data_IF_678075213437
#
_entry.id   IF_678075213437
#
_cell.length_a   1.000
_cell.length_b   1.000
_cell.length_c   1.000
_cell.angle_alpha   90.00
_cell.angle_beta   90.00
_cell.angle_gamma   90.00
#
_symmetry.space_group_name_H-M   'P 1'
#
loop_
_entity.id
_entity.type
_entity.pdbx_description
1 polymer ?
#
# COMPACT_ATOMS: atom_id res chain seq x y z
N UNK A 1 -8.77 16.68 -24.44
CA UNK A 1 -7.93 15.44 -23.92
C UNK A 1 -8.74 15.55 -22.18
N UNK A 2 -9.12 14.23 -21.66
CA UNK A 2 -9.80 13.73 -20.72
C UNK A 2 -9.11 14.33 -19.31
N UNK A 3 -7.89 13.93 -20.11
CA UNK A 3 -7.05 14.09 -18.48
C UNK A 3 -6.28 15.67 -18.50
N UNK A 4 -6.14 16.41 -19.25
CA UNK A 4 -6.49 17.87 -19.47
C UNK A 4 -6.76 18.32 -18.39
N UNK A 5 -8.14 18.58 -18.12
CA UNK A 5 -8.79 18.86 -17.05
C UNK A 5 -9.09 18.27 -15.80
N UNK A 6 -8.17 18.55 -15.34
CA UNK A 6 -7.84 16.81 -13.53
C UNK A 6 -8.82 17.39 -13.11
N UNK A 7 -9.12 18.42 -12.61
CA UNK A 7 -10.45 18.94 -11.75
C UNK A 7 -11.79 18.29 -11.92
N UNK A 8 -11.72 18.32 -13.27
CA UNK A 8 -13.54 17.93 -13.57
C UNK A 8 -13.20 16.13 -13.67
N UNK A 9 -12.00 15.53 -14.10
CA UNK A 9 -11.91 14.11 -14.17
C UNK A 9 -12.01 13.51 -12.53
N UNK A 10 -11.37 14.13 -11.54
CA UNK A 10 -11.41 14.23 -10.64
C UNK A 10 -12.60 14.08 -9.70
N UNK A 11 -13.27 15.01 -9.64
CA UNK A 11 -14.62 15.07 -9.14
C UNK A 11 -15.78 13.78 -10.09
N UNK A 12 -15.23 13.22 -11.18
CA UNK A 12 -16.28 12.42 -11.93
C UNK A 12 -15.59 11.03 -10.85
N UNK A 13 -14.55 10.62 -11.07
CA UNK A 13 -14.08 9.38 -10.45
C UNK A 13 -14.61 8.97 -8.98
N UNK A 14 -14.75 10.61 -8.10
CA UNK A 14 -15.32 10.86 -6.62
C UNK A 14 -16.68 10.55 -6.33
N UNK A 15 -17.39 10.62 -7.25
CA UNK A 15 -18.64 10.52 -7.79
C UNK A 15 -19.24 8.85 -8.11
N UNK A 16 -18.63 8.37 -8.87
CA UNK A 16 -17.95 6.95 -9.19
C UNK A 16 -17.64 6.44 -8.30
N UNK A 17 -17.05 6.60 -7.34
CA UNK A 17 -16.96 5.51 -6.07
C UNK A 17 -17.57 5.75 -5.10
N UNK A 18 -17.97 7.30 -4.59
CA UNK A 18 -19.62 7.27 -3.95
C UNK A 18 -20.78 6.64 -4.06
N UNK A 19 -20.83 5.81 -5.00
CA UNK A 19 -21.95 4.94 -5.86
C UNK A 19 -21.26 3.33 -5.75
N UNK A 20 -20.16 3.21 -5.31
CA UNK A 20 -19.56 1.76 -5.02
C UNK A 20 -18.54 1.57 -6.54
N UNK A 21 -18.57 2.36 -7.17
CA UNK A 21 -17.79 2.24 -8.29
C UNK A 21 -16.34 1.89 -7.94
N UNK A 22 -15.93 0.81 -8.39
CA UNK A 22 -13.76 0.77 -8.51
C UNK A 22 -13.60 1.64 -9.66
N UNK A 23 -12.33 2.39 -9.54
CA UNK A 23 -11.78 3.39 -10.85
C UNK A 23 -10.67 2.58 -11.21
N UNK A 24 -9.74 2.64 -12.36
CA UNK A 24 -8.48 2.01 -12.40
C UNK A 24 -7.87 3.05 -13.44
N UNK A 25 -6.69 3.32 -13.16
CA UNK A 25 -5.92 4.14 -13.79
C UNK A 25 -5.11 3.10 -14.78
N UNK A 26 -5.44 2.97 -16.22
CA UNK A 26 -5.12 2.17 -17.20
C UNK A 26 -3.68 2.79 -18.01
N UNK A 27 -3.31 1.67 -18.47
CA UNK A 27 -1.72 2.04 -19.36
C UNK A 27 -0.73 2.55 -18.63
N UNK A 28 -0.03 2.26 -17.21
CA UNK A 28 1.01 3.03 -16.30
C UNK A 28 1.96 2.67 -16.49
N UNK A 29 2.81 3.85 -16.63
CA UNK A 29 4.03 3.47 -17.21
C UNK A 29 3.92 4.51 -18.66
N UNK A 30 3.01 4.93 -19.61
CA UNK A 30 3.27 5.50 -20.82
C UNK A 30 3.47 6.48 -20.26
N UNK A 31 3.90 7.55 -21.46
CA UNK A 31 3.89 9.00 -21.55
C UNK A 31 2.55 10.05 -20.81
N UNK A 32 1.35 9.09 -20.75
CA UNK A 32 -0.29 9.63 -20.51
C UNK A 32 -0.24 9.21 -19.37
N UNK A 33 0.12 8.45 -18.55
CA UNK A 33 -0.21 7.38 -17.07
C UNK A 33 0.78 7.44 -16.01
N UNK A 34 1.13 8.85 -15.57
CA UNK A 34 2.43 8.62 -14.63
C UNK A 34 1.84 8.83 -13.79
N UNK A 35 3.21 8.78 -12.46
CA UNK A 35 3.09 9.29 -11.24
C UNK A 35 2.07 10.72 -10.86
N UNK A 36 2.33 11.65 -11.57
CA UNK A 36 1.84 13.00 -11.02
C UNK A 36 0.17 12.29 -11.27
N UNK A 37 -0.52 11.79 -12.06
CA UNK A 37 -2.10 11.20 -11.97
C UNK A 37 -2.38 10.98 -10.86
N UNK A 38 -1.14 9.92 -9.79
CA UNK A 38 -1.76 9.36 -9.10
C UNK A 38 -1.82 10.67 -7.57
N UNK A 39 -1.20 11.49 -7.97
CA UNK A 39 -1.77 12.62 -6.87
C UNK A 39 -2.55 12.93 -6.69
N UNK A 40 -3.29 13.33 -8.02
CA UNK A 40 -4.87 14.06 -8.06
C UNK A 40 -5.84 13.19 -8.62
N UNK A 41 -5.46 12.28 -8.94
CA UNK A 41 -7.08 11.52 -9.19
C UNK A 41 -7.01 10.15 -8.14
N UNK A 42 -8.39 10.02 -7.54
CA UNK A 42 -8.92 9.33 -6.62
C UNK A 42 -9.20 7.79 -7.46
N UNK A 43 -8.14 7.20 -7.79
CA UNK A 43 -8.12 6.06 -8.33
C UNK A 43 -7.79 4.73 -7.43
N UNK A 44 -8.63 3.56 -7.47
CA UNK A 44 -8.63 2.05 -6.53
C UNK A 44 -7.52 1.14 -7.02
N UNK A 45 -6.75 1.32 -8.31
CA UNK A 45 -6.71 0.29 -9.16
C UNK A 45 -5.59 1.35 -9.95
N UNK A 46 -3.83 0.64 -10.12
CA UNK A 46 -3.56 0.59 -11.65
C UNK A 46 -3.18 -0.84 -12.31
N UNK A 47 -3.03 -0.27 -13.73
CA UNK A 47 -2.81 -1.22 -14.70
C UNK A 47 -1.56 -0.91 -15.27
N UNK A 48 -0.51 -2.08 -14.71
CA UNK A 48 0.92 -1.74 -15.52
C UNK A 48 0.66 -2.17 -16.82
N UNK A 49 0.86 -1.04 -17.78
CA UNK A 49 0.89 -1.57 -19.26
C UNK A 49 1.62 -2.29 -19.82
N UNK A 50 1.46 -3.37 -20.80
CA UNK A 50 1.80 -4.38 -21.22
C UNK A 50 3.71 -4.32 -21.86
N UNK A 51 3.52 -2.91 -22.43
CA UNK A 51 5.53 -2.73 -22.82
C UNK A 51 6.30 -2.71 -21.76
N UNK A 52 5.49 -2.50 -20.47
CA UNK A 52 7.02 -2.89 -19.42
C UNK A 52 6.94 -4.57 -18.87
N UNK A 53 5.77 -5.31 -18.84
CA UNK A 53 5.60 -6.76 -18.78
C UNK A 53 6.48 -6.93 -20.04
N UNK A 54 6.21 -7.14 -21.52
CA UNK A 54 7.67 -7.68 -22.16
C UNK A 54 9.07 -7.26 -21.89
N UNK A 55 9.04 -6.30 -21.47
CA UNK A 55 10.97 -6.03 -21.74
C UNK A 55 11.07 -6.49 -19.56
N UNK A 56 10.09 -6.80 -19.34
CA UNK A 56 10.24 -7.68 -17.87
C UNK A 56 11.87 -8.56 -17.80
N UNK A 57 12.27 -9.59 -18.47
CA UNK A 57 12.89 -10.26 -18.32
C UNK A 57 14.07 -9.72 -19.52
N UNK A 58 14.48 -8.54 -20.06
CA UNK A 58 15.56 -8.21 -20.51
C UNK A 58 16.53 -7.60 -19.39
N UNK A 59 17.04 -7.51 -18.00
CA UNK A 59 17.53 -7.67 -17.36
C UNK A 59 16.59 -6.31 -16.14
N UNK A 60 18.00 -6.17 -15.15
CA UNK A 60 17.84 -5.62 -14.19
C UNK A 60 17.13 -4.26 -13.70
N UNK A 61 17.24 -3.38 -15.11
CA UNK A 61 16.51 -2.39 -14.96
C UNK A 61 15.26 -2.24 -14.67
N UNK A 62 15.09 -3.64 -15.95
CA UNK A 62 13.03 -3.51 -15.83
C UNK A 62 12.20 -4.22 -14.62
N UNK A 63 13.54 -5.12 -13.92
CA UNK A 63 12.71 -5.61 -12.75
C UNK A 63 12.75 -4.28 -11.88
N UNK A 64 14.13 -3.51 -11.72
CA UNK A 64 13.98 -2.62 -10.50
C UNK A 64 12.67 -1.57 -10.85
N UNK A 65 12.26 -1.35 -11.65
CA UNK A 65 11.25 -0.15 -12.28
C UNK A 65 10.01 -0.58 -12.05
N UNK A 66 9.80 -2.35 -12.28
CA UNK A 66 8.29 -2.98 -12.02
C UNK A 66 8.12 -3.16 -10.01
N UNK A 67 9.60 -3.46 -9.82
CA UNK A 67 9.32 -3.35 -8.74
C UNK A 67 9.08 -2.03 -7.80
N UNK A 68 9.62 -0.99 -8.52
CA UNK A 68 9.05 0.31 -7.83
C UNK A 68 7.70 0.31 -7.79
N UNK A 69 7.43 0.72 -9.17
CA UNK A 69 6.03 0.58 -9.32
C UNK A 69 4.93 -0.61 -8.49
N UNK A 70 5.18 -1.84 -8.22
CA UNK A 70 4.73 -2.56 -6.71
C UNK A 70 4.72 -2.01 -5.57
N UNK A 71 5.85 -1.87 -4.88
CA UNK A 71 5.93 -0.33 -4.03
C UNK A 71 4.93 0.45 -3.99
N UNK A 72 4.94 1.20 -4.56
CA UNK A 72 4.29 2.59 -5.05
C UNK A 72 2.78 2.54 -4.98
N UNK A 73 2.37 1.46 -5.42
CA UNK A 73 0.58 0.90 -5.46
C UNK A 73 0.30 0.80 -4.03
N UNK A 74 1.47 -0.37 -3.42
CA UNK A 74 1.34 -0.67 -2.28
C UNK A 74 0.81 0.46 -1.06
N UNK A 75 2.46 0.91 -1.11
CA UNK A 75 2.50 2.53 -0.20
C UNK A 75 1.37 3.58 -0.61
N UNK A 76 0.66 3.82 -1.33
CA UNK A 76 -0.46 4.31 -1.91
C UNK A 76 -1.66 3.06 -1.07
N UNK A 77 -1.65 2.49 -1.36
CA UNK A 77 -3.06 1.30 -0.76
C UNK A 77 -3.75 1.01 -2.24
N UNK A 78 -3.24 0.96 -3.09
CA UNK A 78 -3.63 0.82 -4.76
C UNK A 78 -3.85 -0.76 -5.16
N UNK A 79 -4.56 -1.44 -5.62
CA UNK A 79 -4.70 -2.77 -6.26
C UNK A 79 -4.04 -2.42 -7.54
N UNK A 80 -3.21 -3.57 -8.13
CA UNK A 80 -2.23 -3.41 -9.14
C UNK A 80 -2.54 -4.45 -10.12
N UNK A 81 -2.38 -4.49 -11.45
CA UNK A 81 -2.37 -5.59 -12.11
C UNK A 81 -1.48 -5.37 -13.42
N UNK A 82 -0.64 -6.54 -13.48
CA UNK A 82 0.07 -6.11 -14.82
C UNK A 82 -0.05 -7.19 -16.08
N UNK A 83 -0.45 -5.96 -17.10
CA UNK A 83 -1.00 -6.71 -18.55
C UNK A 83 0.20 -7.30 -19.41
N UNK A 84 0.00 -7.93 -19.86
CA UNK A 84 0.45 -8.51 -21.05
C UNK A 84 1.59 -9.56 -20.87
N UNK A 85 1.35 -10.67 -19.65
CA UNK A 85 2.03 -11.72 -19.30
C UNK A 85 1.71 -12.62 -20.52
N UNK A 86 2.81 -13.32 -20.96
CA UNK A 86 2.63 -13.85 -22.00
C UNK A 86 3.56 -15.53 -22.17
N UNK A 87 4.20 -15.34 -20.80
CA UNK A 87 5.34 -16.70 -20.40
C UNK A 87 5.32 -16.85 -18.88
N UNK A 88 5.47 -17.86 -18.50
CA UNK A 88 5.54 -18.60 -17.42
C UNK A 88 6.74 -17.85 -15.98
N UNK A 89 8.20 -17.75 -17.21
CA UNK A 89 8.91 -16.77 -16.47
C UNK A 89 7.99 -15.42 -16.04
N UNK A 90 7.69 -14.62 -16.88
CA UNK A 90 7.14 -13.22 -16.84
C UNK A 90 6.46 -13.12 -15.71
N UNK A 91 5.10 -14.14 -15.51
CA UNK A 91 4.67 -14.45 -14.52
C UNK A 91 5.01 -14.68 -12.98
N UNK A 92 5.91 -15.77 -12.88
CA UNK A 92 6.68 -15.88 -11.89
C UNK A 92 7.66 -14.62 -11.54
N UNK A 93 8.27 -13.98 -12.58
CA UNK A 93 8.63 -12.76 -12.00
C UNK A 93 8.33 -11.43 -11.51
N UNK A 94 6.98 -11.74 -12.00
CA UNK A 94 6.23 -10.68 -11.47
C UNK A 94 5.32 -11.14 -9.63
N UNK A 95 5.16 -12.19 -9.53
CA UNK A 95 5.09 -12.94 -8.69
C UNK A 95 5.88 -12.61 -7.22
N UNK A 96 7.31 -13.17 -8.08
CA UNK A 96 8.23 -12.42 -7.19
C UNK A 96 8.05 -11.34 -6.41
N UNK A 97 8.44 -10.25 -7.63
CA UNK A 97 8.16 -8.81 -7.23
C UNK A 97 7.30 -8.22 -6.25
N UNK A 98 6.43 -9.32 -5.76
CA UNK A 98 5.06 -9.32 -5.42
C UNK A 98 3.80 -8.42 -5.83
N UNK A 99 3.85 -8.21 -7.41
CA UNK A 99 2.56 -7.93 -8.35
C UNK A 99 1.37 -8.99 -7.73
N UNK A 100 0.25 -8.77 -7.41
CA UNK A 100 -0.66 -9.40 -6.85
C UNK A 100 -1.92 -10.19 -7.69
N UNK A 101 -2.03 -9.55 -9.37
CA UNK A 101 -2.35 -9.58 -10.15
C UNK A 101 -2.08 -9.49 -11.67
N UNK A 102 -2.23 -10.59 -12.84
CA UNK A 102 -1.97 -10.40 -13.74
C UNK A 102 -2.93 -10.70 -14.92
N UNK A 103 -2.42 -10.55 -16.23
CA UNK A 103 -3.20 -10.28 -17.37
C UNK A 103 -2.42 -10.55 -18.36
N UNK A 104 -2.64 -11.75 -19.61
CA UNK A 104 -2.51 -11.62 -20.62
C UNK A 104 -2.66 -12.82 -21.18
N UNK A 105 -2.32 -12.94 -22.61
CA UNK A 105 -2.24 -14.65 -23.18
C UNK A 105 -1.35 -15.73 -22.65
N UNK A 106 -0.98 -15.52 -22.00
CA UNK A 106 -0.18 -16.90 -21.02
C UNK A 106 -1.87 -17.08 -20.42
N UNK A 107 -2.77 -16.66 -19.88
CA UNK A 107 -3.89 -16.85 -19.10
C UNK A 107 -4.92 -17.31 -19.55
N UNK A 108 -5.75 -16.48 -20.36
CA UNK A 108 -6.34 -16.95 -21.69
C UNK A 108 -6.09 -15.45 -22.79
N UNK A 109 -6.45 -15.92 -24.19
CA UNK A 109 -6.86 -14.82 -24.91
C UNK A 109 -8.56 -14.47 -24.56
N UNK A 110 -8.91 -13.06 -24.87
CA UNK A 110 -9.76 -11.79 -24.98
C UNK A 110 -10.77 -13.51 -25.87
N UNK A 111 -12.24 -13.70 -25.38
CA UNK A 111 -12.81 -14.42 -25.47
C UNK A 111 -14.44 -14.08 -25.45
N UNK A 112 -15.44 -14.52 -26.30
CA UNK A 112 -17.33 -14.30 -25.70
C UNK A 112 -17.75 -14.45 -24.15
N UNK A 113 -18.56 -14.04 -23.75
CA UNK A 113 -18.97 -14.26 -22.62
C UNK A 113 -19.21 -15.69 -22.51
N UNK A 114 -19.89 -15.90 -23.24
CA UNK A 114 -20.27 -17.92 -23.05
C UNK A 114 -18.97 -18.77 -23.46
N UNK A 115 -18.28 -18.38 -24.07
CA UNK A 115 -16.76 -19.24 -24.21
C UNK A 115 -15.81 -19.01 -22.76
N UNK A 116 -15.94 -17.58 -21.90
CA UNK A 116 -15.21 -17.24 -20.41
C UNK A 116 -16.26 -17.89 -19.48
N UNK A 117 -17.50 -18.14 -20.09
CA UNK A 117 -18.07 -19.09 -18.72
C UNK A 117 -17.37 -20.71 -18.78
N UNK A 118 -17.71 -21.34 -20.40
CA UNK A 118 -17.08 -22.13 -20.56
C UNK A 118 -15.59 -22.99 -19.48
N UNK A 119 -14.67 -21.26 -20.34
CA UNK A 119 -13.26 -21.94 -19.68
C UNK A 119 -13.15 -21.48 -17.95
N UNK A 120 -13.91 -20.59 -17.62
CA UNK A 120 -13.99 -20.38 -16.22
C UNK A 120 -14.09 -21.67 -15.36
N UNK A 121 -15.43 -22.72 -15.90
CA UNK A 121 -15.58 -23.96 -15.12
C UNK A 121 -14.58 -24.94 -15.05
N UNK A 122 -14.11 -24.97 -16.36
CA UNK A 122 -12.65 -25.58 -16.53
C UNK A 122 -11.28 -25.14 -16.31
N UNK A 123 -11.21 -23.89 -15.42
CA UNK A 123 -9.72 -23.16 -15.27
C UNK A 123 -9.14 -23.80 -14.04
N UNK A 124 -8.13 -24.66 -14.58
CA UNK A 124 -6.99 -25.19 -13.93
C UNK A 124 -5.05 -24.31 -13.84
N UNK A 125 -5.54 -23.45 -12.91
CA UNK A 125 -3.89 -22.66 -12.97
C UNK A 125 -2.78 -23.15 -13.02
N UNK A 126 -2.41 -22.92 -14.16
CA UNK A 126 -0.45 -23.40 -14.37
C UNK A 126 0.39 -22.98 -12.76
N UNK A 127 1.36 -24.26 -12.69
CA UNK A 127 1.88 -24.27 -11.24
C UNK A 127 2.79 -23.01 -10.51
N UNK A 128 2.95 -22.29 -11.74
CA UNK A 128 3.81 -21.22 -10.60
C UNK A 128 3.03 -20.12 -9.90
N UNK A 129 1.25 -20.85 -10.57
CA UNK A 129 -0.37 -19.78 -9.58
C UNK A 129 -0.12 -20.40 -8.23
N UNK A 130 0.37 -21.61 -7.54
CA UNK A 130 -0.08 -22.47 -6.92
C UNK A 130 1.65 -21.90 -6.18
N UNK A 131 2.55 -21.47 -6.24
CA UNK A 131 4.04 -21.49 -5.84
C UNK A 131 4.07 -20.49 -4.49
N UNK A 132 4.36 -21.01 -3.26
CA UNK A 132 3.97 -19.60 -1.96
C UNK A 132 4.46 -18.28 -2.48
N UNK A 133 4.18 -17.65 -1.81
CA UNK A 133 4.99 -16.11 -2.00
C UNK A 133 6.21 -16.11 -2.07
N UNK A 134 6.29 -15.52 -3.54
CA UNK A 134 7.98 -15.79 -3.68
C UNK A 134 8.93 -14.81 -3.48
N UNK A 135 10.50 -15.40 -3.71
CA UNK A 135 11.34 -15.33 -3.23
C UNK A 135 12.06 -13.36 -2.83
N UNK A 136 10.97 -13.07 -4.19
CA UNK A 136 11.79 -11.30 -3.76
C UNK A 136 10.23 -10.18 -3.33
N UNK A 137 9.32 -10.74 -2.74
CA UNK A 137 8.46 -10.27 -1.34
C UNK A 137 8.71 -9.52 -0.25
N UNK A 138 10.58 -10.52 -0.02
CA UNK A 138 10.76 -9.49 1.24
C UNK A 138 12.09 -8.78 0.60
N UNK A 139 12.21 -8.24 -0.57
CA UNK A 139 13.35 -6.91 -1.15
C UNK A 139 12.74 -5.96 -0.32
N UNK A 140 11.55 -5.87 -0.20
CA UNK A 140 10.70 -4.60 0.21
C UNK A 140 10.53 -4.29 1.93
N UNK A 141 11.16 -5.32 2.74
CA UNK A 141 10.77 -5.26 4.01
C UNK A 141 11.24 -4.23 4.93
N UNK A 142 12.50 -3.62 4.65
CA UNK A 142 12.54 -2.79 5.17
C UNK A 142 12.58 -0.93 5.12
N UNK A 143 12.71 -0.96 3.58
CA UNK A 143 12.09 0.14 2.83
C UNK A 143 10.80 0.35 2.78
N UNK A 144 9.59 -0.51 2.47
CA UNK A 144 8.18 -0.07 2.72
C UNK A 144 7.88 0.05 4.05
N UNK A 145 8.61 -1.05 5.01
CA UNK A 145 8.29 -0.76 6.52
C UNK A 145 8.33 0.26 7.50
N UNK A 146 9.84 0.64 6.91
CA UNK A 146 9.84 2.56 7.36
C UNK A 146 9.64 3.62 6.80
N UNK A 147 8.97 3.30 5.02
CA UNK A 147 7.80 3.68 4.72
C UNK A 147 5.86 4.44 5.26
N UNK A 148 6.20 3.15 5.32
CA UNK A 148 4.51 2.86 6.03
C UNK A 148 4.95 3.18 7.49
N UNK A 149 5.72 3.50 7.95
CA UNK A 149 5.86 3.79 9.80
C UNK A 149 5.88 5.12 9.77
N UNK A 150 7.06 5.97 8.79
CA UNK A 150 6.82 7.45 8.41
C UNK A 150 5.70 7.94 8.12
N UNK A 151 4.43 7.32 7.34
CA UNK A 151 3.22 7.46 6.88
C UNK A 151 2.55 7.88 8.59
N UNK A 152 2.45 7.04 8.57
CA UNK A 152 2.34 6.66 10.40
C UNK A 152 2.17 7.73 11.51
N UNK A 153 3.62 8.25 11.28
CA UNK A 153 4.54 9.31 12.64
C UNK A 153 4.20 10.84 11.52
N UNK A 154 4.08 11.13 10.11
CA UNK A 154 3.71 12.46 9.70
C UNK A 154 2.21 12.17 10.10
N UNK A 155 0.98 11.13 10.19
CA UNK A 155 0.05 11.56 10.75
C UNK A 155 -0.42 12.54 12.19
N UNK A 156 0.54 11.22 13.01
CA UNK A 156 0.68 12.00 14.15
C UNK A 156 1.02 13.09 14.81
N UNK A 157 2.01 13.43 13.40
CA UNK A 157 2.93 14.79 13.73
C UNK A 157 1.73 15.56 13.20
N UNK A 158 1.07 15.77 12.16
CA UNK A 158 0.01 17.09 12.32
C UNK A 158 -1.38 16.54 13.18
N UNK A 159 -1.46 15.36 13.40
CA UNK A 159 -2.65 15.43 15.16
C UNK A 159 -2.06 16.46 15.88
N UNK A 160 -0.81 16.21 16.49
CA UNK A 160 -0.08 16.97 17.54
C UNK A 160 0.11 18.81 17.02
N UNK A 161 -0.08 19.08 16.26
CA UNK A 161 -0.49 20.50 15.85
C UNK A 161 -1.57 20.93 15.91
N UNK A 162 -2.45 20.75 15.72
CA UNK A 162 -3.88 20.13 15.25
C UNK A 162 -4.32 20.56 16.43
N UNK A 163 -4.02 19.56 17.90
CA UNK A 163 -4.10 19.43 19.35
C UNK A 163 -3.50 20.99 20.01
N UNK A 164 -2.08 21.69 19.33
CA UNK A 164 -1.79 22.72 19.92
C UNK A 164 -2.26 23.79 19.39
N UNK A 165 -3.17 24.01 18.93
CA UNK A 165 -3.89 25.23 18.04
C UNK A 165 -3.30 25.46 16.38
N UNK A 166 -2.30 24.44 16.13
CA UNK A 166 -1.97 24.90 14.75
C UNK A 166 -2.49 24.30 13.14
N UNK A 167 -2.65 24.40 12.37
CA UNK A 167 -3.10 24.11 11.00
C UNK A 167 -2.39 22.82 10.87
N UNK A 168 -3.12 21.82 10.74
CA UNK A 168 -2.01 20.06 9.94
C UNK A 168 -1.69 20.66 8.74
N UNK A 169 -0.48 19.83 8.92
CA UNK A 169 0.68 19.73 7.84
C UNK A 169 1.63 18.26 7.61
N UNK A 170 1.37 17.60 6.46
CA UNK A 170 0.03 18.39 5.55
C UNK A 170 -1.35 17.83 6.07
N UNK A 171 -2.57 18.26 5.08
CA UNK A 171 -3.94 18.71 5.71
C UNK A 171 -4.35 16.96 6.15
N UNK A 172 -4.99 16.56 6.76
CA UNK A 172 -5.47 15.51 6.77
C UNK A 172 -4.77 14.39 8.36
N UNK A 173 -5.41 14.84 8.81
CA UNK A 173 -4.70 14.17 10.22
C UNK A 173 -5.13 12.85 10.51
N UNK A 174 -3.85 11.70 10.52
CA UNK A 174 -4.25 10.36 10.79
C UNK A 174 -5.67 9.77 10.25
N UNK A 175 -5.56 10.21 8.31
CA UNK A 175 -6.76 9.03 7.69
C UNK A 175 -7.32 7.90 8.27
N UNK A 176 -6.59 6.84 8.34
CA UNK A 176 -6.80 5.74 8.98
C UNK A 176 -7.52 5.62 10.44
N UNK A 177 -7.82 6.94 11.20
CA UNK A 177 -8.47 6.48 12.05
C UNK A 177 -9.99 6.85 11.47
N UNK A 178 -10.53 6.97 10.46
CA UNK A 178 -12.00 6.41 9.41
C UNK A 178 -11.81 5.14 9.59
N UNK A 179 -10.75 4.58 9.18
CA UNK A 179 -10.52 2.92 8.39
C UNK A 179 -11.35 1.88 9.65
N UNK A 180 -12.24 1.06 8.83
CA UNK A 180 -12.96 0.12 9.57
C UNK A 180 -12.27 -0.70 10.85
N UNK A 181 -11.10 -0.99 10.73
CA UNK A 181 -10.37 -1.57 11.37
C UNK A 181 -9.14 -1.10 12.61
N UNK A 182 -9.45 0.68 12.49
CA UNK A 182 -8.96 1.84 13.16
C UNK A 182 -7.93 1.00 13.20
N UNK A 183 -7.26 0.85 12.39
CA UNK A 183 -5.56 0.55 12.40
C UNK A 183 -5.10 1.38 10.80
N UNK A 184 -3.95 1.37 11.42
CA UNK A 184 -2.86 2.39 9.94
C UNK A 184 -2.23 1.23 9.47
N UNK A 185 -1.79 2.22 8.05
CA UNK A 185 -0.87 0.88 7.05
C UNK A 185 0.19 0.40 7.86
N UNK A 186 0.85 0.93 8.72
CA UNK A 186 1.99 0.32 9.70
C UNK A 186 1.23 -0.67 10.65
N UNK A 187 0.37 -0.50 11.39
CA UNK A 187 -0.72 -1.31 12.39
C UNK A 187 -1.28 -2.57 11.30
N UNK A 188 -1.82 -2.48 10.22
CA UNK A 188 -2.29 -3.62 9.45
C UNK A 188 -1.08 -4.82 8.59
N UNK A 189 0.32 -4.14 8.75
CA UNK A 189 1.37 -4.79 8.42
C UNK A 189 1.90 -5.49 9.78
N UNK A 190 2.10 -5.29 10.65
CA UNK A 190 2.18 -5.71 11.56
C UNK A 190 1.52 -6.85 12.48
N UNK A 191 0.03 -6.39 12.13
CA UNK A 191 -0.93 -7.97 12.34
C UNK A 191 -1.12 -8.73 11.68
N UNK A 192 -0.77 -8.46 10.21
CA UNK A 192 -0.81 -9.41 9.17
C UNK A 192 0.32 -9.96 8.88
N UNK A 193 1.28 -9.54 7.47
CA UNK A 193 2.48 -10.15 7.12
C UNK A 193 3.73 -9.91 7.94
N UNK A 194 3.76 -8.60 8.62
CA UNK A 194 4.82 -8.99 9.61
C UNK A 194 4.55 -10.24 10.80
N UNK A 195 3.65 -9.94 11.51
CA UNK A 195 3.25 -11.05 12.21
C UNK A 195 3.72 -12.35 11.87
N UNK A 196 2.97 -12.95 10.49
CA UNK A 196 3.48 -13.92 10.27
C UNK A 196 4.80 -14.41 10.05
N UNK A 197 5.47 -13.36 9.52
CA UNK A 197 7.11 -13.83 9.18
C UNK A 197 7.50 -13.43 10.59
N UNK A 198 7.95 -12.90 11.09
CA UNK A 198 8.40 -11.85 12.58
C UNK A 198 7.71 -11.84 13.72
N UNK A 199 6.51 -12.58 13.64
CA UNK A 199 6.26 -12.81 15.14
C UNK A 199 6.57 -13.37 16.24
N UNK A 200 7.37 -14.14 16.17
CA UNK A 200 8.25 -15.28 16.68
C UNK A 200 9.30 -14.46 17.83
N UNK A 201 10.41 -13.01 17.12
CA UNK A 201 10.79 -12.30 17.40
C UNK A 201 10.09 -11.59 18.42
N UNK A 202 11.52 -11.41 19.97
CA UNK A 202 10.67 -10.50 20.77
C UNK A 202 10.83 -8.87 20.72
N UNK A 203 11.49 -8.63 19.86
CA UNK A 203 11.80 -7.41 19.21
C UNK A 203 10.63 -6.87 18.22
N UNK A 204 10.03 -7.80 17.70
CA UNK A 204 8.99 -7.66 16.45
C UNK A 204 7.93 -7.47 17.34
N UNK A 205 7.98 -8.44 18.19
CA UNK A 205 6.47 -8.27 19.32
C UNK A 205 6.17 -7.17 20.46
N UNK A 206 7.11 -6.66 20.67
CA UNK A 206 7.56 -5.30 21.39
C UNK A 206 7.22 -4.01 20.44
N UNK A 207 7.81 -3.82 19.51
CA UNK A 207 7.62 -3.22 18.49
C UNK A 207 6.02 -3.09 18.38
N UNK A 208 5.14 -3.87 17.79
CA UNK A 208 3.92 -4.16 17.76
C UNK A 208 3.12 -4.23 18.67
N UNK A 209 3.38 -4.25 19.71
CA UNK A 209 2.79 -4.07 21.32
C UNK A 209 2.86 -2.15 21.49
N UNK A 210 4.04 -1.81 21.07
CA UNK A 210 4.39 -0.07 21.34
C UNK A 210 3.02 0.68 20.13
N UNK A 211 3.51 -0.28 18.62
CA UNK A 211 2.44 0.46 18.08
C UNK A 211 1.03 0.60 17.97
N UNK A 212 0.45 -0.68 18.76
CA UNK A 212 -0.74 -0.55 19.12
C UNK A 212 -0.85 0.33 20.35
N UNK A 213 -0.48 0.62 21.27
CA UNK A 213 -0.37 1.50 22.25
C UNK A 213 -0.49 3.15 21.98
N UNK A 214 0.19 3.44 20.98
CA UNK A 214 0.53 4.36 19.98
C UNK A 214 -0.56 4.59 19.44
N UNK A 215 -1.09 3.55 18.56
CA UNK A 215 -2.93 3.87 17.95
C UNK A 215 -3.73 3.84 18.96
N UNK A 216 -3.72 3.61 20.21
CA UNK A 216 -4.97 3.72 21.41
C UNK A 216 -4.67 4.98 21.63
N UNK A 217 -3.73 5.81 21.84
CA UNK A 217 -3.37 6.99 22.11
C UNK A 217 -3.80 8.28 21.52
N UNK A 218 -3.29 8.08 20.28
CA UNK A 218 -4.09 8.63 19.40
C UNK A 218 -5.40 8.58 19.18
N UNK A 219 -6.38 7.66 18.72
CA UNK A 219 -7.54 7.88 19.49
C UNK A 219 -8.30 8.28 20.52
N UNK A 220 -7.59 8.89 21.36
CA UNK A 220 -7.68 9.48 22.48
C UNK A 220 -7.77 10.90 22.56
N UNK A 221 -6.44 11.15 21.96
CA UNK A 221 -6.63 12.62 21.35
C UNK A 221 -7.15 13.29 20.38
N UNK A 222 -8.50 12.27 19.87
CA UNK A 222 -9.35 12.64 18.71
C UNK A 222 -10.78 12.87 19.55
N UNK A 223 -10.75 12.48 21.04
CA UNK A 223 -12.53 12.34 21.10
C UNK A 223 -12.72 14.04 21.75
N UNK A 224 -13.86 14.30 21.63
CA UNK A 224 -14.56 15.60 22.27
C UNK A 224 -13.94 16.02 23.38
N UNK A 225 -13.35 17.35 23.37
CA UNK A 225 -12.67 18.01 24.98
C UNK A 225 -14.01 18.25 25.85
N UNK A 226 -13.72 18.42 27.09
CA UNK A 226 -14.40 19.71 28.41
C UNK A 226 -13.25 20.29 28.27
N UNK A 227 -13.99 21.69 28.67
CA UNK A 227 -13.48 22.92 28.91
C UNK A 227 -12.03 23.12 29.96
N UNK A 228 -11.51 21.79 30.37
CA UNK A 228 -10.68 22.01 31.18
C UNK A 228 -9.48 21.32 30.80
N UNK A 229 -9.51 21.05 29.54
CA UNK A 229 -8.39 19.22 29.31
C UNK A 229 -7.14 20.12 28.41
N UNK A 230 -7.40 20.79 28.10
CA UNK A 230 -6.59 21.50 26.73
C UNK A 230 -5.06 21.59 26.96
N UNK A 231 -4.41 21.73 28.24
CA UNK A 231 -2.98 21.67 28.16
C UNK A 231 -2.42 20.09 28.84
N UNK A 232 -3.57 19.49 28.89
CA UNK A 232 -2.95 17.98 29.51
C UNK A 232 -2.93 17.34 28.01
N UNK A 233 -3.82 17.52 27.20
CA UNK A 233 -4.13 16.89 25.63
C UNK A 233 -2.69 17.51 25.07
N UNK A 234 -2.33 18.99 24.91
CA UNK A 234 -1.33 19.04 24.11
C UNK A 234 0.08 18.28 24.46
N UNK A 235 0.00 18.06 26.20
CA UNK A 235 1.28 17.33 26.55
C UNK A 235 1.22 15.90 26.52
N UNK A 236 -0.15 15.16 26.02
CA UNK A 236 -0.23 14.07 25.79
C UNK A 236 0.20 13.57 24.48
N UNK A 237 -0.11 14.77 23.38
CA UNK A 237 0.14 14.75 22.02
C UNK A 237 1.79 14.97 22.16
N UNK A 238 2.56 15.89 22.67
CA UNK A 238 4.07 15.90 22.40
C UNK A 238 4.36 14.40 22.95
N UNK A 239 3.95 14.04 24.08
CA UNK A 239 4.68 13.06 24.73
C UNK A 239 4.61 11.88 23.38
N UNK A 240 2.69 11.61 22.63
CA UNK A 240 2.78 10.53 21.86
C UNK A 240 3.85 10.81 20.70
N UNK A 241 4.02 12.36 20.03
CA UNK A 241 5.50 12.22 18.83
C UNK A 241 6.65 11.55 19.27
N UNK A 242 7.24 11.79 20.67
CA UNK A 242 8.33 11.60 21.04
C UNK A 242 8.43 9.91 21.21
N UNK A 243 7.21 9.20 21.51
CA UNK A 243 7.61 7.54 21.52
C UNK A 243 7.19 7.26 20.11
N UNK A 244 6.97 7.69 19.06
CA UNK A 244 6.27 7.80 17.49
C UNK A 244 7.46 7.57 17.01
N UNK A 245 8.91 8.55 17.57
CA UNK A 245 10.10 8.68 16.95
C UNK A 245 10.94 7.77 17.79
N UNK A 246 10.81 7.38 19.32
CA UNK A 246 11.92 5.96 19.40
C UNK A 246 11.00 4.94 18.94
N UNK A 247 9.88 4.89 18.74
CA UNK A 247 9.53 3.29 17.71
C UNK A 247 9.87 3.34 16.48
N UNK A 248 10.25 4.88 15.89
CA UNK A 248 11.03 4.55 14.42
C UNK A 248 12.61 3.89 14.76
N UNK A 249 13.57 4.60 15.31
CA UNK A 249 14.43 4.27 15.96
C UNK A 249 14.62 2.61 16.57
N UNK A 250 13.85 1.83 17.02
CA UNK A 250 13.31 0.45 17.24
C UNK A 250 13.35 0.09 15.91
N UNK A 251 12.46 0.06 15.25
CA UNK A 251 12.28 -0.37 13.87
C UNK A 251 13.77 -0.29 13.06
N UNK A 252 14.50 0.69 12.71
CA UNK A 252 15.74 0.45 12.40
C UNK A 252 16.98 -0.58 13.16
N UNK A 253 16.96 -1.16 14.01
CA UNK A 253 16.89 -1.81 14.87
C UNK A 253 16.50 -3.66 13.90
N UNK A 254 15.41 -3.93 14.04
CA UNK A 254 14.55 -4.74 13.67
C UNK A 254 15.68 -5.51 12.50
N UNK A 255 15.90 -6.99 12.34
CA UNK A 255 16.83 -8.00 11.30
C UNK A 255 15.90 -8.34 10.44
N UNK A 256 15.00 -7.03 9.91
CA UNK A 256 13.98 -7.46 8.40
C UNK A 256 14.86 -7.79 7.29
N UNK A 257 14.95 -9.22 7.45
CA UNK A 257 16.01 -9.57 6.24
C UNK A 257 15.07 -10.20 4.90
N UNK A 258 15.92 -10.01 3.92
CA UNK A 258 14.90 -10.70 3.07
C UNK A 258 14.92 -12.02 2.90
N UNK A 259 13.60 -12.96 2.83
CA UNK A 259 13.74 -14.55 2.73
C UNK A 259 13.75 -14.92 3.63
N UNK A 260 13.78 -14.42 5.06
CA UNK A 260 13.80 -15.46 6.60
C UNK A 260 12.35 -16.63 6.00
N UNK A 261 12.65 -17.48 7.22
CA UNK A 261 11.72 -18.83 6.82
C UNK A 261 10.10 -18.44 7.06
N UNK A 262 9.12 -18.85 6.31
CA UNK A 262 8.05 -19.50 6.66
C UNK A 262 8.28 -20.93 7.55
#
# INVERSE_FOLDING_TARGET
AYLGERGAAAAALEAARARGVRTVLDDFGTAYASLSYLQDLPVDRIKIDGSFTSRLLQGRREEAIIGGVVMTARLLGLDLVAEGVESDAQAELLRHLGCPKIQGYRIARPMSAEQAEAWLRDWDPAPWAHAEEGVLTPLFDRAEVLALALQDWGGVRALARVVGGKPADPPGCCPWLRAADGRSPFGRWLAGPGRDRYGHDPAFQALAAEQEALARATRRLTAPLDGGERAQREEAARTLVGRYEALLRRLGALPLTPGGPV
#
